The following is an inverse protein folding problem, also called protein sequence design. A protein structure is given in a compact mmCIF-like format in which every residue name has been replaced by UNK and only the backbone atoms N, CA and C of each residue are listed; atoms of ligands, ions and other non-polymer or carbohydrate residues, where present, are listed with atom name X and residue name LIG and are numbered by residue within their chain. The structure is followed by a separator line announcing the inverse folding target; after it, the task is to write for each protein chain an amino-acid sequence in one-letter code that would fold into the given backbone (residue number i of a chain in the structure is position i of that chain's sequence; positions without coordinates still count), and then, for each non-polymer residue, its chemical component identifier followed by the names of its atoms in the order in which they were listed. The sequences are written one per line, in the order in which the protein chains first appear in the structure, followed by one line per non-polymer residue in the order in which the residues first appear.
data_IF_060452267069
#
_entry.id   IF_060452267069
#
_cell.length_a   1.000
_cell.length_b   1.000
_cell.length_c   1.000
_cell.angle_alpha   90.00
_cell.angle_beta   90.00
_cell.angle_gamma   90.00
#
_symmetry.space_group_name_H-M   'P 1'
#
loop_
_entity.id
_entity.type
_entity.pdbx_description
1 polymer ?
#
# COMPACT_ATOMS: atom_id res chain seq x y z
N UNK A 1 5.16 8.50 17.31
CA UNK A 1 5.12 7.44 16.97
C UNK A 1 3.95 7.61 16.72
N UNK A 2 3.47 7.26 15.03
CA UNK A 2 2.50 7.74 14.26
C UNK A 2 2.13 5.90 13.98
N UNK A 3 0.93 5.42 14.13
CA UNK A 3 -0.08 3.91 14.00
C UNK A 3 -0.85 3.91 13.15
N UNK A 4 -0.67 3.55 12.10
CA UNK A 4 -1.19 3.67 10.66
C UNK A 4 -1.82 2.03 10.61
N UNK A 5 -3.32 2.26 10.36
CA UNK A 5 -3.82 0.85 9.52
C UNK A 5 -3.47 0.07 8.26
N UNK A 6 -2.84 -0.45 7.79
CA UNK A 6 -2.26 -1.37 6.55
C UNK A 6 -2.67 -2.36 6.48
N UNK A 7 -2.72 -2.64 5.10
CA UNK A 7 -3.32 -3.99 4.72
C UNK A 7 -2.19 -4.61 4.20
N UNK A 8 -2.13 -5.79 4.06
CA UNK A 8 -0.62 -6.44 3.55
C UNK A 8 -0.17 -6.17 2.19
N UNK A 9 -1.12 -5.88 1.18
CA UNK A 9 -0.43 -5.27 0.25
C UNK A 9 0.20 -3.87 0.24
N UNK A 10 -0.47 -3.07 1.36
CA UNK A 10 0.13 -1.43 1.37
C UNK A 10 1.62 -1.66 2.02
N UNK A 11 1.47 -2.57 2.71
CA UNK A 11 3.23 -2.89 3.61
C UNK A 11 4.52 -3.40 2.50
N UNK A 12 3.66 -4.72 1.68
CA UNK A 12 5.21 -5.51 0.39
C UNK A 12 4.75 -5.01 -0.67
N UNK A 13 3.67 -4.00 -1.14
CA UNK A 13 4.21 -3.42 -2.47
C UNK A 13 5.39 -2.27 -2.55
N UNK A 14 5.58 -1.29 -1.35
CA UNK A 14 6.73 -0.34 -0.97
C UNK A 14 8.00 -0.77 -1.31
N UNK A 15 8.37 -0.10 -2.54
CA UNK A 15 9.77 -0.47 -2.76
C UNK A 15 11.00 0.27 -1.87
N UNK A 16 10.72 -0.92 -0.71
CA UNK A 16 11.65 -0.68 0.31
C UNK A 16 11.60 -2.04 0.83
N UNK A 17 13.08 -2.28 2.24
CA UNK A 17 13.94 -2.96 2.13
C UNK A 17 13.39 -3.46 3.93
N UNK A 18 12.60 -4.47 4.16
CA UNK A 18 12.12 -4.72 5.46
C UNK A 18 13.49 -5.53 6.09
N UNK A 19 14.26 -4.75 6.91
CA UNK A 19 14.95 -5.58 7.98
C UNK A 19 15.32 -5.83 9.06
N UNK A 20 14.83 -7.67 9.38
CA UNK A 20 14.68 -7.62 10.69
C UNK A 20 16.18 -7.23 11.70
N UNK A 21 16.24 -6.53 13.09
CA UNK A 21 17.28 -6.04 13.26
C UNK A 21 18.48 -7.24 14.37
N UNK A 22 19.67 -7.13 14.00
CA UNK A 22 20.50 -8.41 14.56
C UNK A 22 20.07 -8.59 16.31
N UNK A 23 19.71 -7.32 16.80
CA UNK A 23 19.11 -7.87 18.46
C UNK A 23 17.72 -8.70 18.24
N UNK A 24 17.36 -8.91 17.06
CA UNK A 24 15.81 -9.95 16.96
C UNK A 24 15.78 -10.99 17.09
N UNK A 25 15.36 -11.71 18.11
CA UNK A 25 15.05 -13.15 18.46
C UNK A 25 14.80 -13.97 16.71
N UNK A 26 15.91 -14.83 16.62
CA UNK A 26 15.16 -16.21 16.26
C UNK A 26 14.01 -16.67 15.87
N UNK A 27 13.90 -16.66 14.62
CA UNK A 27 12.31 -17.26 14.29
C UNK A 27 12.42 -18.53 14.68
N UNK A 28 11.00 -18.73 15.65
CA UNK A 28 10.87 -20.08 16.78
C UNK A 28 9.60 -20.39 15.65
N UNK A 29 8.70 -20.06 14.84
CA UNK A 29 7.40 -20.39 14.38
C UNK A 29 7.57 -21.72 14.03
N UNK A 30 6.82 -22.35 14.23
CA UNK A 30 6.67 -24.02 13.49
C UNK A 30 5.33 -24.39 12.80
N UNK A 31 5.11 -25.26 12.40
CA UNK A 31 3.49 -25.81 11.66
C UNK A 31 2.97 -25.62 11.90
N UNK A 32 2.63 -26.54 13.00
CA UNK A 32 1.62 -26.63 14.25
C UNK A 32 0.96 -25.52 14.63
N UNK A 33 1.74 -24.72 15.96
CA UNK A 33 1.50 -23.90 16.65
C UNK A 33 0.99 -22.59 15.71
N UNK A 34 1.69 -22.48 14.90
CA UNK A 34 1.33 -20.85 14.11
C UNK A 34 1.37 -20.60 12.57
N UNK A 35 1.69 -21.46 11.85
CA UNK A 35 1.49 -21.40 10.50
C UNK A 35 0.06 -21.96 10.07
N UNK A 36 0.13 -23.80 10.54
CA UNK A 36 -1.61 -23.96 10.47
C UNK A 36 -3.05 -23.16 10.55
N UNK A 37 -2.88 -22.81 11.97
CA UNK A 37 -3.36 -22.05 12.27
C UNK A 37 -3.54 -20.45 11.48
N UNK A 38 -2.49 -19.48 11.53
CA UNK A 38 -2.40 -18.43 10.18
C UNK A 38 -3.14 -18.96 8.89
N UNK A 39 -2.82 -20.19 8.30
CA UNK A 39 -3.36 -20.41 7.20
C UNK A 39 -4.85 -21.04 6.98
N UNK A 40 -5.51 -21.39 7.87
CA UNK A 40 -6.89 -21.66 8.59
C UNK A 40 -7.58 -19.88 8.63
N UNK A 41 -7.04 -18.96 9.64
CA UNK A 41 -7.53 -17.71 9.38
C UNK A 41 -7.72 -17.35 7.40
N UNK A 42 -6.61 -17.15 7.19
CA UNK A 42 -6.55 -16.53 5.37
C UNK A 42 -7.46 -17.44 4.59
N UNK A 43 -7.45 -18.45 4.76
CA UNK A 43 -8.58 -19.66 4.18
C UNK A 43 -10.02 -19.53 4.29
N UNK A 44 -10.15 -19.50 5.40
CA UNK A 44 -11.37 -18.84 5.70
C UNK A 44 -12.35 -17.33 5.61
N UNK A 45 -11.48 -16.50 5.16
CA UNK A 45 -11.72 -15.25 5.14
C UNK A 45 -11.44 -15.55 3.78
N UNK A 46 -10.71 -16.25 2.57
CA UNK A 46 -10.58 -16.18 1.05
C UNK A 46 -11.70 -17.18 0.80
N UNK A 47 -12.40 -18.34 1.68
CA UNK A 47 -13.76 -18.79 0.88
C UNK A 47 -15.34 -18.16 1.38
N UNK A 48 -15.05 -17.79 2.40
CA UNK A 48 -15.89 -16.24 2.71
C UNK A 48 -16.57 -15.42 1.82
N UNK A 49 -15.27 -14.66 0.83
CA UNK A 49 -15.48 -14.25 0.17
C UNK A 49 -15.45 -14.42 -1.29
N UNK A 50 -15.34 -15.96 -1.68
CA UNK A 50 -15.92 -16.87 -2.65
C UNK A 50 -16.91 -17.41 -2.92
N UNK A 51 -17.84 -17.38 -1.49
CA UNK A 51 -19.06 -18.14 -1.73
C UNK A 51 -20.22 -16.92 -2.07
N UNK A 52 -20.80 -17.62 -3.46
CA UNK A 52 -21.94 -16.95 -3.67
C UNK A 52 -22.74 -16.71 -2.89
N UNK A 53 -23.42 -17.55 -2.03
CA UNK A 53 -24.46 -17.46 -1.34
C UNK A 53 -24.57 -17.08 0.42
N UNK A 54 -23.09 -16.38 0.23
CA UNK A 54 -23.30 -15.94 1.39
C UNK A 54 -24.47 -14.83 2.01
N UNK A 55 -25.10 -14.77 3.19
CA UNK A 55 -26.24 -14.00 3.64
C UNK A 55 -26.16 -12.71 3.68
N UNK A 56 -26.13 -11.65 2.41
CA UNK A 56 -25.94 -10.07 2.46
C UNK A 56 -27.17 -9.60 2.65
N UNK A 57 -27.20 -8.64 3.73
CA UNK A 57 -28.49 -7.81 3.51
C UNK A 57 -28.82 -6.68 2.41
N UNK A 58 -28.94 -7.00 2.00
CA UNK A 58 -29.73 -6.81 0.57
C UNK A 58 -28.14 -5.84 -0.23
N UNK A 59 -28.42 -6.47 -1.40
CA UNK A 59 -27.76 -6.03 -3.08
C UNK A 59 -26.05 -5.27 -2.43
N UNK A 60 -25.11 -5.54 -1.36
CA UNK A 60 -24.33 -4.91 -1.44
C UNK A 60 -23.33 -6.26 -0.81
N UNK A 61 -22.36 -6.79 -1.44
CA UNK A 61 -21.61 -7.62 -1.26
C UNK A 61 -20.65 -7.44 0.30
N UNK A 62 -20.83 -7.97 1.61
CA UNK A 62 -20.48 -7.63 2.54
C UNK A 62 -18.97 -8.21 2.47
N UNK A 63 -17.73 -7.44 2.53
CA UNK A 63 -16.40 -7.89 2.79
C UNK A 63 -16.93 -8.74 4.40
N UNK A 64 -16.35 -9.87 4.11
CA UNK A 64 -15.74 -10.41 5.26
C UNK A 64 -15.31 -9.00 6.67
N UNK A 65 -15.46 -10.03 7.35
CA UNK A 65 -15.15 -8.70 8.67
C UNK A 65 -13.77 -8.61 8.58
N UNK A 66 -13.20 -7.26 8.63
CA UNK A 66 -11.46 -7.64 8.67
C UNK A 66 -10.62 -8.32 9.42
N UNK A 67 -9.79 -9.21 9.47
CA UNK A 67 -8.85 -10.12 10.24
C UNK A 67 -7.81 -8.84 10.61
N UNK A 68 -7.69 -9.07 11.65
CA UNK A 68 -6.21 -8.25 12.34
C UNK A 68 -5.53 -9.31 12.62
N UNK A 69 -4.39 -9.21 11.10
CA UNK A 69 -2.86 -10.16 11.42
C UNK A 69 -1.65 -9.83 12.56
N UNK A 70 -2.59 -9.10 13.42
CA UNK A 70 -1.29 -8.61 14.16
C UNK A 70 -0.71 -6.89 14.22
N UNK A 71 0.31 -6.85 14.67
CA UNK A 71 0.93 -5.43 15.24
C UNK A 71 2.40 -5.69 14.83
N UNK A 72 2.97 -4.72 13.58
CA UNK A 72 4.17 -4.54 13.30
C UNK A 72 4.79 -2.90 13.37
N UNK A 73 6.21 -3.03 14.24
CA UNK A 73 6.65 -1.34 14.10
C UNK A 73 7.67 -1.36 13.60
N UNK A 74 7.93 -0.21 12.42
CA UNK A 74 8.46 0.23 11.40
C UNK A 74 9.46 0.86 11.90
N UNK A 75 10.56 1.25 11.56
CA UNK A 75 11.31 2.78 11.79
C UNK A 75 12.13 2.77 10.76
N UNK A 76 11.60 3.88 10.01
CA UNK A 76 12.31 4.22 9.10
C UNK A 76 13.99 4.75 9.25
N UNK A 77 14.57 3.93 8.30
CA UNK A 77 16.46 3.92 8.62
C UNK A 77 16.84 5.03 6.97
N UNK A 78 16.12 6.39 7.18
CA UNK A 78 16.60 6.98 6.28
C UNK A 78 17.15 8.24 6.15
N UNK A 79 18.23 8.83 5.18
CA UNK A 79 19.00 10.10 5.22
C UNK A 79 19.81 10.08 5.79
N UNK A 80 20.67 10.04 6.51
CA UNK A 80 21.61 10.33 7.57
C UNK A 80 23.30 9.63 7.04
N UNK A 81 22.87 8.09 6.29
CA UNK A 81 23.91 7.27 5.75
C UNK A 81 23.96 7.84 4.45
N UNK A 82 22.87 8.00 3.61
CA UNK A 82 22.90 8.29 2.47
C UNK A 82 24.08 9.17 1.44
N UNK A 83 24.19 10.41 2.43
CA UNK A 83 25.05 11.55 2.16
C UNK A 83 26.91 10.83 2.70
N UNK A 84 26.90 10.01 3.93
CA UNK A 84 27.90 9.25 3.89
C UNK A 84 28.53 8.19 3.24
N UNK A 85 27.69 7.53 3.00
CA UNK A 85 27.64 6.37 1.84
C UNK A 85 28.33 7.10 0.23
N UNK A 86 27.77 8.21 0.20
CA UNK A 86 28.22 8.81 -1.30
C UNK A 86 29.03 9.10 -0.95
N UNK A 87 29.61 9.91 -0.14
CA UNK A 87 30.93 10.72 -0.09
C UNK A 87 31.72 9.41 0.44
N UNK A 88 31.92 8.17 0.73
CA UNK A 88 32.89 7.25 1.26
C UNK A 88 32.85 6.23 -0.47
N UNK A 89 31.85 6.19 -1.36
CA UNK A 89 31.44 5.18 -2.37
C UNK A 89 31.28 6.31 -3.82
N UNK A 90 31.97 7.58 -3.93
CA UNK A 90 31.13 8.04 -5.09
C UNK A 90 31.26 7.12 -6.47
N UNK A 91 30.10 7.61 -6.99
CA UNK A 91 29.24 7.14 -8.80
C UNK A 91 30.55 7.15 -9.15
N UNK A 92 31.33 6.12 -9.82
CA UNK A 92 32.13 6.21 -10.98
C UNK A 92 31.68 6.86 -12.23
N UNK A 93 32.61 7.87 -12.78
CA UNK A 93 32.02 8.65 -13.83
C UNK A 93 31.84 7.52 -15.48
N UNK A 94 30.55 7.72 -15.62
CA UNK A 94 30.43 7.16 -16.59
C UNK A 94 29.24 5.69 -15.87
N UNK A 95 29.00 4.98 -14.58
CA UNK A 95 28.58 4.44 -14.31
C UNK A 95 26.91 4.67 -14.72
N UNK A 96 26.37 3.65 -14.90
CA UNK A 96 24.80 3.35 -15.84
C UNK A 96 24.39 2.38 -14.73
N UNK A 97 23.27 2.60 -14.13
CA UNK A 97 22.56 1.59 -13.24
C UNK A 97 21.91 0.72 -14.14
N UNK A 98 22.39 -0.19 -14.01
CA UNK A 98 21.99 -1.42 -14.65
C UNK A 98 20.80 -2.36 -13.44
N UNK A 99 20.21 -1.70 -13.06
CA UNK A 99 18.93 -2.44 -12.05
C UNK A 99 18.23 -2.98 -13.15
N UNK A 100 17.60 -4.23 -13.00
CA UNK A 100 16.77 -4.81 -13.87
C UNK A 100 15.65 -4.23 -13.63
N UNK A 101 14.91 -3.42 -14.43
CA UNK A 101 13.44 -2.92 -14.08
C UNK A 101 12.40 -3.60 -13.91
N UNK A 102 12.37 -3.56 -11.80
CA UNK A 102 11.59 -4.24 -11.13
C UNK A 102 10.40 -4.56 -12.10
N UNK A 103 9.48 -5.94 -12.41
CA UNK A 103 8.70 -6.16 -13.15
C UNK A 103 7.19 -5.73 -12.58
N UNK A 104 6.78 -4.73 -12.74
CA UNK A 104 5.35 -4.23 -12.41
C UNK A 104 3.89 -5.57 -12.38
N UNK A 105 3.40 -5.33 -11.35
CA UNK A 105 2.14 -5.94 -11.28
C UNK A 105 0.67 -4.75 -10.23
N UNK A 106 -0.01 -5.16 -10.34
CA UNK A 106 -1.58 -4.89 -9.96
C UNK A 106 -1.00 -4.47 -8.90
N UNK A 107 -0.48 -5.31 -7.77
CA UNK A 107 0.02 -5.71 -6.62
C UNK A 107 1.46 -5.37 -6.02
N UNK A 108 2.00 -4.64 -6.69
CA UNK A 108 3.59 -4.07 -6.50
C UNK A 108 3.68 -3.12 -6.90
N UNK A 109 2.66 -2.28 -7.86
CA UNK A 109 3.02 -0.99 -8.20
C UNK A 109 2.25 -0.04 -7.23
N UNK A 110 3.35 1.04 -7.29
CA UNK A 110 3.17 1.97 -6.08
C UNK A 110 2.62 3.10 -6.26
N UNK A 111 1.87 4.25 -5.71
CA UNK A 111 1.76 5.50 -6.13
C UNK A 111 2.50 6.45 -6.52
N UNK A 112 4.19 6.08 -6.28
CA UNK A 112 5.37 6.66 -6.50
C UNK A 112 5.56 6.28 -7.80
N UNK A 113 5.25 5.06 -7.97
CA UNK A 113 5.09 4.20 -9.95
C UNK A 113 4.48 4.83 -10.67
N UNK A 114 3.30 5.22 -10.28
CA UNK A 114 1.80 6.39 -10.83
C UNK A 114 2.73 7.43 -11.36
N UNK A 115 3.54 8.10 -9.92
CA UNK A 115 3.77 9.45 -10.40
C UNK A 115 5.16 9.78 -11.36
N UNK A 116 6.31 8.68 -11.30
CA UNK A 116 6.90 7.79 -12.29
C UNK A 116 6.85 7.91 -13.81
N UNK A 117 5.92 7.47 -13.57
CA UNK A 117 4.85 7.42 -15.27
C UNK A 117 4.16 8.21 -15.96
N UNK A 118 4.19 9.69 -15.06
CA UNK A 118 3.34 10.31 -15.42
C UNK A 118 1.46 10.45 -15.52
N UNK A 119 1.16 9.05 -14.48
CA UNK A 119 -0.46 8.99 -14.37
C UNK A 119 -0.87 9.59 -13.10
N UNK A 120 -0.14 9.96 -12.66
CA UNK A 120 -0.08 11.13 -10.94
C UNK A 120 0.76 12.49 -11.19
N UNK A 121 0.53 13.32 -10.84
CA UNK A 121 1.13 14.74 -10.73
C UNK A 121 1.17 15.02 -9.03
N UNK A 122 2.28 15.66 -8.91
CA UNK A 122 2.34 16.24 -7.36
C UNK A 122 1.42 17.41 -7.09
N UNK A 123 0.61 17.08 -6.12
CA UNK A 123 -0.30 18.38 -6.12
C UNK A 123 -1.81 17.73 -6.78
N UNK A 124 -1.59 16.70 -7.32
CA UNK A 124 -3.33 15.76 -7.53
C UNK A 124 -4.26 15.82 -6.64
N UNK A 125 -5.39 16.06 -6.97
CA UNK A 125 -6.24 15.93 -6.16
C UNK A 125 -6.97 14.49 -6.23
N UNK A 126 -7.20 13.85 -4.73
CA UNK A 126 -7.75 12.53 -4.86
C UNK A 126 -8.86 12.83 -3.66
N UNK A 127 -9.62 12.10 -4.57
CA UNK A 127 -11.29 12.11 -3.86
C UNK A 127 -11.58 11.06 -3.71
N UNK A 128 -12.08 11.19 -2.36
CA UNK A 128 -12.64 9.91 -1.80
C UNK A 128 -14.21 10.24 -1.21
N UNK A 129 -15.24 9.02 -1.25
CA UNK A 129 -16.19 9.50 -0.21
C UNK A 129 -16.75 8.44 0.97
N UNK A 130 -16.91 9.40 1.98
CA UNK A 130 -16.93 9.07 3.49
C UNK A 130 -18.19 8.29 3.29
N UNK A 131 -18.76 8.45 5.15
CA UNK A 131 -20.35 7.72 5.20
C UNK A 131 -21.11 9.17 4.64
N UNK A 132 -20.89 10.28 4.81
CA UNK A 132 -22.08 11.29 4.85
C UNK A 132 -21.14 12.52 4.18
N UNK A 133 -19.66 11.91 3.33
CA UNK A 133 -19.14 13.75 2.78
C UNK A 133 -18.30 13.35 1.88
N UNK A 134 -18.05 13.86 0.61
CA UNK A 134 -16.86 14.12 -0.01
C UNK A 134 -15.36 14.06 0.36
N UNK A 135 -14.22 13.73 0.27
CA UNK A 135 -12.95 13.97 1.06
C UNK A 135 -12.19 14.09 -0.08
N UNK A 136 -11.18 14.82 0.50
CA UNK A 136 -10.53 15.07 -0.31
C UNK A 136 -8.15 14.94 -0.09
N UNK A 137 -7.57 14.40 -0.70
CA UNK A 137 -5.91 14.05 -0.24
C UNK A 137 -5.09 14.73 -1.43
N UNK A 138 -3.86 15.11 -1.32
CA UNK A 138 -3.70 15.49 -2.37
C UNK A 138 -1.58 14.89 -2.59
N UNK A 139 -1.66 14.54 -3.67
CA UNK A 139 -0.19 13.79 -4.21
C UNK A 139 1.23 14.87 -3.53
N UNK A 140 2.08 14.11 -2.58
CA UNK A 140 3.39 14.45 -2.67
C UNK A 140 4.31 14.36 -3.56
N UNK A 141 5.27 15.12 -3.31
CA UNK A 141 6.80 14.83 -4.06
C UNK A 141 7.16 13.75 -3.98
N UNK A 142 7.01 12.65 -3.39
CA UNK A 142 7.93 11.52 -2.99
C UNK A 142 6.60 10.11 -3.38
N UNK A 143 5.47 10.58 -4.21
CA UNK A 143 4.39 9.92 -4.33
C UNK A 143 3.61 9.42 -3.28
N UNK A 144 3.57 10.21 -1.92
CA UNK A 144 2.42 9.78 -0.63
C UNK A 144 1.40 10.75 -0.88
N UNK A 145 0.20 9.94 0.09
CA UNK A 145 -0.79 10.69 -0.37
C UNK A 145 -1.40 11.64 1.39
N UNK A 146 -0.73 12.84 0.96
CA UNK A 146 -0.86 13.82 2.04
C UNK A 146 -2.95 13.55 1.69
N UNK A 147 -3.09 13.79 3.56
CA UNK A 147 -5.12 13.87 3.77
C UNK A 147 -4.66 14.02 5.18
N UNK A 148 -5.54 15.32 5.36
CA UNK A 148 -5.83 16.02 6.80
C UNK A 148 -4.61 16.38 7.14
N UNK A 149 -3.41 16.87 6.63
CA UNK A 149 -2.39 17.34 6.64
C UNK A 149 -0.89 16.44 7.52
N UNK A 150 -1.72 14.93 7.10
CA UNK A 150 -0.57 13.68 7.35
C UNK A 150 -0.13 12.97 6.11
N UNK A 151 0.97 12.60 6.10
CA UNK A 151 1.60 12.10 4.94
C UNK A 151 1.52 10.69 5.68
N UNK A 152 1.08 9.65 3.77
CA UNK A 152 0.41 8.75 4.41
C UNK A 152 1.18 7.79 3.02
N UNK A 153 2.50 6.60 3.43
CA UNK A 153 3.10 5.88 2.39
C UNK A 153 2.24 5.21 1.73
N UNK A 154 0.25 4.67 2.09
CA UNK A 154 -0.17 4.10 1.18
C UNK A 154 -1.59 4.45 1.30
N UNK A 155 -2.63 4.61 0.89
CA UNK A 155 -3.69 4.87 0.22
C UNK A 155 -4.71 4.70 1.03
N UNK A 156 -4.70 3.12 1.97
CA UNK A 156 -5.61 2.44 2.86
C UNK A 156 -5.89 3.16 3.65
N UNK A 157 -5.20 3.57 4.61
CA UNK A 157 -4.83 4.29 5.92
C UNK A 157 -5.76 5.37 6.28
N UNK A 158 -5.78 6.32 5.20
CA UNK A 158 -6.45 7.16 4.91
C UNK A 158 -8.02 7.11 4.81
N UNK A 159 -7.90 5.68 3.70
CA UNK A 159 -9.59 5.55 3.16
C UNK A 159 -10.54 5.11 3.97
N UNK A 160 -9.81 4.36 5.51
CA UNK A 160 -9.96 3.34 6.26
C UNK A 160 -10.23 4.17 7.49
N UNK A 161 -9.56 5.37 7.78
CA UNK A 161 -9.87 6.50 8.57
C UNK A 161 -11.48 7.22 7.98
N UNK A 162 -11.64 7.75 6.34
CA UNK A 162 -12.87 7.76 6.24
C UNK A 162 -13.75 7.32 6.02
N UNK A 163 -13.79 6.03 5.53
CA UNK A 163 -14.99 4.95 6.06
C UNK A 163 -15.29 4.12 7.06
N UNK A 164 -14.34 4.52 8.66
CA UNK A 164 -13.97 3.71 9.63
C UNK A 164 -13.57 2.34 9.69
N UNK A 165 -13.97 2.00 8.35
CA UNK A 165 -13.51 0.14 8.77
C UNK A 165 -12.07 -0.09 7.84
N UNK A 166 -11.79 -1.41 7.74
CA UNK A 166 -10.53 -1.39 6.94
C UNK A 166 -11.54 -1.48 5.11
N UNK A 167 -10.33 -0.61 4.65
CA UNK A 167 -10.89 -0.30 3.52
C UNK A 167 -9.77 0.00 1.95
N UNK A 168 -10.08 -0.74 1.23
CA UNK A 168 -8.92 -0.79 -0.50
C UNK A 168 -8.95 0.47 -0.64
N UNK A 169 -7.80 0.99 -0.38
CA UNK A 169 -7.61 2.79 -0.94
C UNK A 169 -7.08 2.66 -2.29
N UNK A 170 -7.01 1.75 -3.54
CA UNK A 170 -6.74 1.86 -4.51
C UNK A 170 -7.82 1.80 -5.36
N UNK A 171 -8.85 1.01 -4.42
CA UNK A 171 -10.14 1.41 -5.17
C UNK A 171 -11.02 2.53 -4.71
N UNK A 172 -10.47 2.99 -3.50
CA UNK A 172 -11.22 4.11 -2.81
C UNK A 172 -10.94 5.63 -3.38
N UNK A 173 -9.85 5.66 -3.59
CA UNK A 173 -9.84 7.19 -3.85
C UNK A 173 -9.09 7.20 -5.56
N UNK A 174 -10.04 8.54 -5.98
CA UNK A 174 -10.46 8.78 -7.11
C UNK A 174 -9.56 9.73 -7.72
N UNK A 175 -9.10 9.79 -9.07
CA UNK A 175 -8.26 10.91 -9.39
C UNK A 175 -9.49 12.51 -9.60
N UNK A 176 -9.20 13.56 -9.32
CA UNK A 176 -9.55 14.72 -9.54
C UNK A 176 -11.32 15.03 -8.79
N UNK A 177 -11.64 13.87 -9.24
CA UNK A 177 -13.65 14.06 -8.86
C UNK A 177 -14.33 12.60 -8.62
N UNK A 178 -14.78 12.55 -8.01
CA UNK A 178 -15.61 11.05 -7.84
C UNK A 178 -15.98 10.38 -9.09
N UNK A 179 -15.86 11.08 -10.38
CA UNK A 179 -16.06 10.28 -11.55
C UNK A 179 -14.96 10.12 -12.38
N UNK A 180 -14.22 10.87 -11.57
CA UNK A 180 -12.36 10.27 -11.95
C UNK A 180 -11.72 9.07 -11.85
N UNK A 181 -11.07 8.44 -12.90
CA UNK A 181 -10.15 6.93 -12.86
C UNK A 181 -10.23 6.99 -10.91
N UNK A 182 -10.30 5.09 -10.63
CA UNK A 182 -9.37 5.36 -9.15
C UNK A 182 -8.24 5.17 -9.76
N UNK A 183 -6.88 4.85 -8.10
CA UNK A 183 -5.88 4.60 -8.36
C UNK A 183 -5.49 3.04 -9.03
N UNK A 184 -6.27 2.27 -8.73
CA UNK A 184 -5.98 0.56 -9.20
C UNK A 184 -6.23 0.78 -10.73
N UNK A 185 -6.68 1.19 -11.37
CA UNK A 185 -7.80 1.79 -12.97
C UNK A 185 -6.04 2.27 -12.95
N UNK A 186 -5.11 3.55 -12.36
CA UNK A 186 -4.13 4.08 -12.94
C UNK A 186 -3.42 2.86 -12.93
N UNK A 187 -3.19 1.99 -11.94
CA UNK A 187 -2.27 0.70 -11.75
C UNK A 187 -2.59 0.02 -13.05
N UNK A 188 -4.15 -0.22 -13.89
CA UNK A 188 -3.97 -1.55 -14.58
C UNK A 188 -3.21 -0.54 -16.32
N UNK A 189 -3.54 0.81 -16.53
CA UNK A 189 -3.13 1.49 -17.22
C UNK A 189 -1.32 1.52 -17.19
N UNK A 190 -0.93 1.84 -16.22
CA UNK A 190 0.39 1.44 -15.72
C UNK A 190 0.94 0.20 -16.75
N UNK A 191 0.37 -0.60 -16.19
CA UNK A 191 1.06 -2.02 -16.29
C UNK A 191 0.18 -2.49 -18.34
N UNK A 192 -0.75 -2.16 -18.64
CA UNK A 192 -0.74 -1.70 -20.46
C UNK A 192 0.28 -0.94 -21.11
N UNK A 193 0.66 -0.11 -20.07
CA UNK A 193 1.56 0.40 -20.99
C UNK A 193 2.90 -0.09 -21.10
N UNK A 194 3.53 -0.99 -20.27
CA UNK A 194 4.76 -1.83 -19.67
C UNK A 194 4.84 -2.80 -20.51
N UNK A 195 3.42 -3.07 -21.30
CA UNK A 195 3.51 -4.45 -22.08
C UNK A 195 4.15 -4.47 -23.59
#
# INVERSE_FOLDING_TARGET
MITELAIPQDLFALTMRLDAPLFQRPYVWNQEDQWAPLWEDIRTLAEAWLDPHAPGPGNARRPAEPHFLGAVVLQDRNTLLTEEVLAIWPTPAGHVHHAPRRALSVNNATMKDLLDAGLLAVGDELVGVGRDEETRGGVDAAGRLVFEGVTYAAPSTPASQVRGTSTNGWTFWRLGSLDGPTLDELRARLLASHE
#
